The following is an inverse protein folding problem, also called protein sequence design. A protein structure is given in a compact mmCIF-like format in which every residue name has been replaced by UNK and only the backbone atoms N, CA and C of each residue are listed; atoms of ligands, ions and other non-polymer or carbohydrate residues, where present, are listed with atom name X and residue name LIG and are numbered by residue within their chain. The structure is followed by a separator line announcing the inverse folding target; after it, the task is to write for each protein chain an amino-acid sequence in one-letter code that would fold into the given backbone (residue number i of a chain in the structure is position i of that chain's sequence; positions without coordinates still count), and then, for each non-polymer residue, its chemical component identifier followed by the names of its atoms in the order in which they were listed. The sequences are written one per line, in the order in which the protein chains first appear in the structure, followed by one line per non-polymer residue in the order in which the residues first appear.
data_IF_300318541022
#
_entry.id   IF_300318541022
#
_cell.length_a   1.000
_cell.length_b   1.000
_cell.length_c   1.000
_cell.angle_alpha   90.00
_cell.angle_beta   90.00
_cell.angle_gamma   90.00
#
_symmetry.space_group_name_H-M   'P 1'
#
loop_
_entity.id
_entity.type
_entity.pdbx_description
1 polymer ?
#
# COMPACT_ATOMS: atom_id res chain seq x y z
N UNK A 1 -70.02 8.66 34.75
CA UNK A 1 -70.22 8.36 33.55
C UNK A 1 -69.52 7.06 32.99
N UNK A 2 -69.38 5.71 31.97
CA UNK A 2 -70.15 5.60 30.89
C UNK A 2 -69.30 6.41 29.98
N UNK A 3 -68.59 5.43 28.70
CA UNK A 3 -68.77 4.71 28.25
C UNK A 3 -67.38 4.36 27.13
N UNK A 4 -66.43 2.98 27.21
CA UNK A 4 -66.54 1.82 27.00
C UNK A 4 -67.29 1.88 25.53
N UNK A 5 -66.16 1.48 24.82
CA UNK A 5 -66.86 0.87 23.51
C UNK A 5 -65.80 -0.15 22.88
N UNK A 6 -65.46 -1.30 22.52
CA UNK A 6 -64.82 -2.68 21.80
C UNK A 6 -65.17 -2.82 20.87
N UNK A 7 -64.83 -3.13 19.84
CA UNK A 7 -65.02 -4.08 18.88
C UNK A 7 -63.38 -4.39 18.18
N UNK A 8 -62.70 -5.81 17.63
CA UNK A 8 -63.37 -7.01 17.23
C UNK A 8 -63.95 -6.85 15.55
N UNK A 9 -63.55 -7.73 14.64
CA UNK A 9 -63.08 -8.51 14.78
C UNK A 9 -62.10 -8.74 13.16
N UNK A 10 -61.56 -10.09 12.59
CA UNK A 10 -60.99 -10.05 11.27
C UNK A 10 -59.59 -9.89 10.58
N UNK A 11 -58.89 -10.12 9.77
CA UNK A 11 -58.51 -11.55 9.76
C UNK A 11 -58.26 -12.14 8.69
N UNK A 12 -57.04 -11.66 7.64
CA UNK A 12 -56.23 -12.97 6.86
C UNK A 12 -55.21 -13.28 7.64
N UNK A 13 -54.46 -14.74 7.52
CA UNK A 13 -53.40 -15.52 7.78
C UNK A 13 -53.14 -15.72 6.50
N UNK A 14 -51.72 -15.52 5.84
CA UNK A 14 -51.15 -16.11 4.29
C UNK A 14 -49.37 -16.59 5.37
N UNK A 15 -49.83 -17.90 4.80
CA UNK A 15 -48.81 -19.18 5.54
C UNK A 15 -48.28 -18.96 3.61
N UNK A 16 -47.31 -18.99 3.49
CA UNK A 16 -46.40 -19.28 2.30
C UNK A 16 -44.91 -20.72 2.74
N UNK A 17 -46.12 -21.57 2.10
CA UNK A 17 -45.02 -22.62 2.59
C UNK A 17 -44.02 -22.86 1.11
N UNK A 18 -42.60 -22.60 1.42
CA UNK A 18 -41.87 -23.20 0.10
C UNK A 18 -40.72 -24.24 1.10
N UNK A 19 -41.50 -25.36 0.74
CA UNK A 19 -40.25 -26.39 0.99
C UNK A 19 -39.26 -27.17 -0.29
N UNK A 20 -38.19 -27.16 0.61
CA UNK A 20 -37.01 -27.92 0.31
C UNK A 20 -36.68 -29.04 0.54
N UNK A 21 -37.22 -30.35 0.06
CA UNK A 21 -36.46 -31.41 0.84
C UNK A 21 -35.39 -32.46 -0.20
N UNK A 22 -34.58 -32.72 0.37
CA UNK A 22 -33.56 -33.66 -0.42
C UNK A 22 -32.94 -34.25 0.62
N UNK A 23 -33.28 -35.36 1.15
CA UNK A 23 -32.16 -36.40 1.49
C UNK A 23 -31.21 -35.97 2.53
N UNK A 24 -30.54 -36.92 3.56
CA UNK A 24 -29.51 -37.52 3.81
C UNK A 24 -28.72 -38.39 3.27
N UNK A 25 -27.25 -38.27 3.48
CA UNK A 25 -26.63 -39.29 2.88
C UNK A 25 -25.43 -39.55 4.26
N UNK A 26 -25.65 -40.57 4.81
CA UNK A 26 -24.45 -40.74 6.03
C UNK A 26 -24.27 -42.32 5.56
N UNK A 27 -22.81 -42.98 6.84
CA UNK A 27 -22.23 -43.31 6.14
C UNK A 27 -20.88 -42.97 5.40
N UNK A 28 -19.45 -43.47 5.41
CA UNK A 28 -18.65 -43.99 6.50
C UNK A 28 -17.49 -43.87 6.07
N UNK A 29 -16.28 -43.41 7.26
CA UNK A 29 -15.34 -43.29 7.47
C UNK A 29 -14.62 -44.86 7.38
N UNK A 30 -13.10 -44.95 6.78
CA UNK A 30 -12.13 -45.62 6.75
C UNK A 30 -10.69 -44.84 6.83
N UNK A 31 -10.03 -45.45 8.13
CA UNK A 31 -8.36 -44.53 8.30
C UNK A 31 -7.85 -45.78 9.03
N UNK A 32 -6.39 -45.94 8.44
CA UNK A 32 -5.69 -45.66 7.65
C UNK A 32 -4.74 -47.33 7.57
N UNK A 33 -4.36 -47.90 6.58
CA UNK A 33 -3.43 -49.00 6.29
C UNK A 33 -2.46 -49.52 5.13
N UNK A 34 -1.09 -49.47 5.44
CA UNK A 34 -0.52 -49.86 4.80
C UNK A 34 0.26 -50.02 3.44
N UNK A 35 1.22 -49.83 3.50
CA UNK A 35 2.66 -50.19 2.65
C UNK A 35 2.64 -50.19 0.77
N UNK A 36 3.94 -49.99 0.67
CA UNK A 36 4.72 -49.63 -0.62
C UNK A 36 5.34 -50.67 -0.72
N UNK A 37 6.02 -51.35 -2.32
CA UNK A 37 7.32 -51.24 -2.87
C UNK A 37 7.34 -50.35 -3.41
N UNK A 38 8.48 -50.07 -3.89
CA UNK A 38 9.12 -50.65 -4.99
C UNK A 38 9.18 -50.24 -6.15
N UNK A 39 9.61 -49.13 -7.27
CA UNK A 39 10.85 -48.99 -7.55
C UNK A 39 10.47 -49.75 -8.98
N UNK A 40 10.11 -49.32 -10.48
CA UNK A 40 11.47 -49.69 -11.75
C UNK A 40 11.63 -49.10 -12.37
N UNK A 41 13.00 -49.09 -12.56
CA UNK A 41 13.51 -48.21 -13.33
C UNK A 41 13.56 -48.61 -14.82
N UNK A 42 13.82 -47.56 -15.72
CA UNK A 42 13.89 -47.72 -17.41
C UNK A 42 14.08 -46.34 -18.46
N UNK A 43 15.13 -45.97 -18.06
CA UNK A 43 16.31 -45.16 -19.39
C UNK A 43 17.63 -46.04 -19.83
N UNK A 44 18.04 -45.66 -21.09
CA UNK A 44 17.45 -44.79 -21.88
C UNK A 44 17.33 -44.77 -23.43
N UNK A 45 17.21 -44.03 -24.42
CA UNK A 45 17.34 -44.16 -25.98
C UNK A 45 18.72 -43.07 -26.02
N UNK A 46 19.30 -43.17 -27.21
CA UNK A 46 20.35 -42.21 -27.40
C UNK A 46 20.48 -42.23 -28.99
N UNK A 47 20.87 -40.63 -29.25
CA UNK A 47 21.72 -40.65 -30.36
C UNK A 47 21.22 -40.92 -32.07
N UNK A 48 21.24 -39.91 -32.76
CA UNK A 48 21.99 -39.86 -34.17
C UNK A 48 22.23 -38.36 -34.61
N UNK A 49 23.53 -38.21 -34.75
CA UNK A 49 24.04 -37.50 -35.29
C UNK A 49 24.25 -37.59 -36.99
N UNK A 50 24.09 -36.50 -37.34
CA UNK A 50 24.63 -36.67 -39.31
C UNK A 50 24.73 -35.28 -39.74
N UNK A 51 26.31 -35.67 -40.44
CA UNK A 51 27.24 -34.47 -40.44
C UNK A 51 27.20 -34.23 -42.42
N UNK A 52 27.24 -32.85 -42.60
CA UNK A 52 27.13 -32.84 -44.25
C UNK A 52 27.65 -31.46 -44.86
N UNK A 53 28.54 -31.15 -45.61
CA UNK A 53 29.36 -29.60 -46.11
C UNK A 53 29.55 -29.93 -47.38
N UNK A 54 29.54 -28.53 -48.47
CA UNK A 54 28.97 -27.67 -48.18
C UNK A 54 28.26 -26.89 -48.98
N UNK A 55 27.75 -25.58 -49.64
CA UNK A 55 29.30 -24.37 -49.69
C UNK A 55 28.76 -22.83 -49.83
N UNK A 56 29.16 -22.11 -49.91
CA UNK A 56 28.94 -21.01 -51.01
C UNK A 56 28.02 -19.98 -50.08
N UNK A 57 28.63 -18.60 -49.97
CA UNK A 57 27.87 -17.39 -49.58
C UNK A 57 27.52 -16.37 -50.60
N UNK A 58 26.70 -15.46 -50.07
CA UNK A 58 26.34 -14.21 -49.50
C UNK A 58 25.55 -13.57 -48.73
N UNK A 59 25.78 -12.82 -47.73
CA UNK A 59 25.33 -11.92 -46.67
C UNK A 59 23.69 -11.18 -46.99
N UNK A 60 22.60 -10.81 -46.66
CA UNK A 60 21.65 -9.93 -46.62
C UNK A 60 21.53 -9.33 -45.13
N UNK A 61 21.82 -8.48 -44.93
CA UNK A 61 21.32 -7.24 -43.93
C UNK A 61 20.01 -7.41 -44.17
N UNK A 62 19.28 -8.03 -42.34
CA UNK A 62 17.79 -7.49 -42.12
C UNK A 62 18.33 -6.03 -41.66
N UNK A 63 17.62 -4.76 -42.30
CA UNK A 63 17.46 -3.09 -41.80
C UNK A 63 16.45 -3.45 -41.17
N UNK A 64 16.81 -2.42 -39.89
CA UNK A 64 16.01 -2.56 -38.59
C UNK A 64 14.76 -1.54 -39.09
N UNK A 65 13.74 -1.66 -38.68
CA UNK A 65 12.60 -1.33 -37.81
C UNK A 65 12.62 -1.44 -36.36
N UNK A 66 12.65 -0.10 -35.75
CA UNK A 66 12.26 -0.09 -34.32
C UNK A 66 11.12 -0.36 -33.77
N UNK A 67 10.85 -1.24 -33.16
CA UNK A 67 9.75 -1.58 -32.51
C UNK A 67 9.07 -0.25 -31.76
N UNK A 68 8.13 0.07 -31.91
CA UNK A 68 7.12 1.21 -31.73
C UNK A 68 7.09 1.13 -30.23
N UNK A 69 7.44 1.20 -29.21
CA UNK A 69 7.18 0.87 -27.63
C UNK A 69 6.03 1.81 -27.71
N UNK A 70 4.68 1.26 -27.75
CA UNK A 70 3.59 1.52 -27.54
C UNK A 70 3.33 2.57 -26.29
N UNK A 71 3.11 3.70 -26.34
CA UNK A 71 3.29 4.84 -25.35
C UNK A 71 1.78 4.83 -24.73
N UNK A 72 1.29 3.36 -23.75
CA UNK A 72 -0.27 2.87 -22.97
C UNK A 72 -0.64 4.34 -22.78
N UNK A 73 -1.33 5.17 -23.10
CA UNK A 73 -2.15 5.58 -22.64
C UNK A 73 -2.56 5.83 -20.93
N UNK A 74 -2.19 6.51 -19.97
CA UNK A 74 -2.69 6.00 -18.45
C UNK A 74 -4.18 5.72 -18.54
N UNK A 75 -4.18 4.43 -17.93
CA UNK A 75 -5.77 3.72 -17.56
C UNK A 75 -6.18 5.04 -16.70
N UNK A 76 -7.77 4.95 -17.65
CA UNK A 76 -8.76 5.12 -16.64
C UNK A 76 -9.10 4.71 -15.77
N UNK A 77 -10.10 5.22 -14.58
CA UNK A 77 -10.55 4.48 -13.58
C UNK A 77 -12.01 3.55 -14.25
N UNK A 78 -12.04 2.70 -13.46
CA UNK A 78 -13.08 1.71 -14.98
C UNK A 78 -14.16 1.20 -13.07
N UNK A 79 -13.33 0.74 -12.21
CA UNK A 79 -14.16 0.24 -10.72
C UNK A 79 -13.49 0.94 -9.52
N UNK A 80 -13.82 0.82 -8.26
CA UNK A 80 -13.79 0.87 -6.99
C UNK A 80 -14.40 -0.70 -6.26
N UNK A 81 -13.26 -1.37 -5.94
CA UNK A 81 -13.54 -2.43 -4.81
C UNK A 81 -13.56 -2.16 -3.88
N UNK A 82 -14.34 -2.36 -2.86
CA UNK A 82 -13.85 -2.49 -1.33
C UNK A 82 -14.48 -4.01 -0.71
N UNK A 83 -13.37 -4.44 -0.15
CA UNK A 83 -13.71 -5.32 0.99
C UNK A 83 -13.46 -4.96 2.48
N UNK A 84 -14.39 -4.94 3.28
CA UNK A 84 -14.41 -4.87 4.90
C UNK A 84 -14.43 -5.85 5.58
N UNK A 85 -13.41 -5.76 6.12
CA UNK A 85 -13.01 -7.06 7.23
C UNK A 85 -14.24 -7.05 8.62
N UNK A 86 -15.34 -7.91 8.10
CA UNK A 86 -16.41 -8.55 8.99
C UNK A 86 -15.97 -9.45 9.91
N UNK A 87 -14.76 -10.08 10.20
CA UNK A 87 -14.84 -10.61 11.70
C UNK A 87 -15.55 -10.04 13.41
N UNK A 88 -15.37 -10.80 14.15
CA UNK A 88 -15.96 -10.52 15.58
C UNK A 88 -14.55 -9.24 16.50
N UNK A 89 -13.89 -9.25 16.00
CA UNK A 89 -12.59 -8.15 16.56
C UNK A 89 -13.25 -6.56 15.97
N UNK A 90 -14.04 -6.55 14.63
CA UNK A 90 -14.24 -5.80 14.09
C UNK A 90 -15.40 -5.17 14.62
N UNK A 91 -16.43 -5.68 15.00
CA UNK A 91 -17.85 -5.63 15.61
C UNK A 91 -17.28 -4.30 17.02
N UNK A 92 -17.03 -3.89 17.99
CA UNK A 92 -16.73 -2.80 18.04
C UNK A 92 -16.41 -1.03 17.69
N UNK A 93 -16.36 -1.37 16.05
CA UNK A 93 -16.01 0.05 15.38
C UNK A 93 -17.56 -0.16 15.09
N UNK A 94 -18.40 -1.11 14.70
CA UNK A 94 -19.83 -0.39 14.04
C UNK A 94 -20.51 -0.62 14.94
N UNK A 95 -20.70 -0.77 16.18
CA UNK A 95 -21.59 -0.60 17.96
C UNK A 95 -22.16 0.62 17.90
N UNK A 96 -22.91 0.78 16.94
CA UNK A 96 -23.33 2.35 17.01
C UNK A 96 -22.78 3.54 15.85
N UNK A 97 -23.43 4.78 16.00
CA UNK A 97 -22.79 5.68 15.26
C UNK A 97 -21.06 5.58 15.76
N UNK A 98 -20.16 5.50 14.69
CA UNK A 98 -18.80 6.12 15.06
C UNK A 98 -18.02 6.58 13.66
N UNK A 99 -16.88 7.28 13.59
CA UNK A 99 -15.82 7.35 13.03
C UNK A 99 -15.79 6.67 11.54
N UNK A 100 -15.68 5.12 11.93
CA UNK A 100 -15.55 3.76 11.36
C UNK A 100 -16.73 3.80 10.48
N UNK A 101 -18.03 3.87 11.00
CA UNK A 101 -19.06 3.88 10.09
C UNK A 101 -19.41 5.14 8.79
N UNK A 102 -19.21 6.11 9.58
CA UNK A 102 -18.42 7.58 9.06
C UNK A 102 -17.74 7.88 7.44
N UNK A 103 -16.74 7.02 8.01
CA UNK A 103 -15.46 7.66 6.91
C UNK A 103 -16.02 6.09 5.93
N UNK A 104 -16.26 4.99 6.12
CA UNK A 104 -16.60 3.66 5.72
C UNK A 104 -18.11 4.48 3.98
N UNK A 105 -18.78 5.27 4.82
CA UNK A 105 -19.91 6.11 4.14
C UNK A 105 -19.62 7.18 3.53
N UNK A 106 -18.60 7.93 3.41
CA UNK A 106 -18.01 8.98 2.81
C UNK A 106 -17.17 8.17 2.02
N UNK A 107 -16.15 7.23 1.89
CA UNK A 107 -15.45 6.76 0.63
C UNK A 107 -16.35 6.01 -0.20
N UNK A 108 -17.41 5.29 0.18
CA UNK A 108 -18.61 4.70 -0.68
C UNK A 108 -19.60 5.61 -1.19
N UNK A 109 -19.95 7.01 -0.68
CA UNK A 109 -19.75 8.12 -1.90
C UNK A 109 -19.43 8.99 -1.96
N UNK A 110 -18.11 8.92 -2.27
CA UNK A 110 -17.18 9.77 -2.46
C UNK A 110 -17.59 10.81 -3.85
N UNK A 111 -17.24 12.28 -3.79
CA UNK A 111 -17.55 13.08 -4.61
C UNK A 111 -17.61 12.89 -5.95
N UNK A 112 -15.84 12.68 -6.04
CA UNK A 112 -15.24 12.26 -7.07
C UNK A 112 -15.43 10.68 -8.03
N UNK A 113 -16.00 9.62 -7.24
CA UNK A 113 -16.92 8.68 -8.22
C UNK A 113 -17.71 8.61 -8.55
N UNK A 114 -19.15 10.27 -7.82
CA UNK A 114 -20.38 10.30 -7.88
C UNK A 114 -19.92 10.75 -9.43
N UNK A 115 -19.45 11.80 -9.55
CA UNK A 115 -19.11 12.73 -10.48
C UNK A 115 -18.76 12.06 -11.92
N UNK A 116 -18.21 10.72 -11.60
CA UNK A 116 -17.38 10.44 -13.03
C UNK A 116 -17.92 8.68 -13.09
N UNK A 117 -19.18 8.81 -12.41
CA UNK A 117 -20.64 7.31 -12.37
C UNK A 117 -19.90 6.18 -12.45
N UNK A 118 -18.44 5.74 -11.68
CA UNK A 118 -17.52 5.32 -11.38
C UNK A 118 -17.96 3.99 -10.44
N UNK A 119 -17.54 2.78 -11.35
CA UNK A 119 -18.73 1.70 -10.74
C UNK A 119 -17.50 1.34 -9.37
N UNK A 120 -19.08 0.82 -8.21
CA UNK A 120 -18.53 0.58 -6.80
C UNK A 120 -19.00 -0.99 -6.16
N UNK A 121 -17.86 -1.53 -5.91
CA UNK A 121 -18.46 -2.95 -5.44
C UNK A 121 -18.37 -2.89 -4.08
N UNK A 122 -19.23 -3.55 -3.24
CA UNK A 122 -19.34 -3.66 -1.73
C UNK A 122 -19.15 -5.22 -1.22
N UNK A 123 -18.19 -5.45 -0.78
CA UNK A 123 -17.76 -6.64 0.07
C UNK A 123 -17.44 -7.13 1.60
N UNK A 124 -18.10 -8.41 2.16
CA UNK A 124 -17.63 -8.51 3.18
C UNK A 124 -16.60 -9.33 3.14
N UNK A 125 -15.40 -9.82 3.75
CA UNK A 125 -14.46 -10.40 3.90
C UNK A 125 -14.42 -11.23 5.34
N UNK A 126 -14.04 -12.45 5.65
CA UNK A 126 -13.82 -13.20 7.07
C UNK A 126 -13.11 -14.57 6.81
N UNK A 127 -12.79 -15.42 7.66
CA UNK A 127 -12.65 -16.59 8.07
C UNK A 127 -10.72 -17.13 7.11
N UNK A 128 -10.90 -18.31 7.90
CA UNK A 128 -9.08 -18.95 7.67
C UNK A 128 -8.99 -18.50 6.11
N UNK A 129 -9.58 -19.38 5.51
CA UNK A 129 -9.78 -19.19 3.72
C UNK A 129 -10.65 -18.32 3.67
N UNK A 130 -10.25 -16.93 2.92
CA UNK A 130 -11.28 -15.24 2.96
C UNK A 130 -12.30 -15.84 2.04
N UNK A 131 -13.34 -15.65 2.92
CA UNK A 131 -15.00 -15.89 2.40
C UNK A 131 -15.30 -14.43 1.91
N UNK A 132 -15.49 -14.22 0.60
CA UNK A 132 -16.05 -12.82 0.02
C UNK A 132 -17.49 -13.23 0.15
N UNK A 133 -17.88 -11.94 0.88
CA UNK A 133 -19.40 -12.21 0.78
C UNK A 133 -19.88 -10.83 0.00
N UNK A 134 -21.01 -10.92 -0.72
CA UNK A 134 -21.12 -9.80 -1.56
C UNK A 134 -22.10 -9.09 -0.78
N UNK A 135 -22.24 -7.83 -1.08
CA UNK A 135 -22.98 -6.54 -0.22
C UNK A 135 -23.79 -6.02 -1.33
N UNK A 136 -22.68 -5.50 -2.65
CA UNK A 136 -23.96 -4.80 -3.48
C UNK A 136 -23.31 -4.07 -3.85
N UNK A 137 -23.46 -3.13 -4.89
CA UNK A 137 -23.15 -2.10 -5.90
C UNK A 137 -24.02 -0.49 -4.96
N UNK A 138 -24.74 -0.66 -4.17
CA UNK A 138 -25.50 0.41 -3.57
C UNK A 138 -24.94 0.70 -2.25
N UNK A 139 -24.42 2.22 -2.20
CA UNK A 139 -24.27 2.28 -0.47
C UNK A 139 -24.73 3.08 0.50
N UNK A 140 -26.14 2.62 0.00
CA UNK A 140 -27.24 2.91 0.67
C UNK A 140 -27.74 1.35 1.47
N UNK A 141 -27.38 0.33 0.58
CA UNK A 141 -26.99 -1.23 0.99
C UNK A 141 -26.25 -1.12 2.24
N UNK A 142 -24.44 -0.84 1.64
CA UNK A 142 -23.48 -0.99 2.53
C UNK A 142 -23.76 -0.16 3.81
N UNK A 143 -24.62 1.24 3.77
CA UNK A 143 -24.76 1.59 5.11
C UNK A 143 -25.99 0.96 6.43
N UNK A 144 -26.51 0.20 5.38
CA UNK A 144 -27.46 -0.77 6.03
C UNK A 144 -26.80 -1.68 6.78
N UNK A 145 -25.51 -1.67 6.69
CA UNK A 145 -25.05 -2.67 6.87
C UNK A 145 -23.79 -2.81 7.81
N UNK A 146 -23.10 -1.64 7.58
CA UNK A 146 -22.59 -0.96 8.85
C UNK A 146 -23.08 -0.65 10.36
N UNK A 147 -23.30 -2.55 10.75
CA UNK A 147 -23.48 -2.45 12.01
C UNK A 147 -23.26 -3.86 12.69
N UNK A 148 -23.56 -4.13 14.04
CA UNK A 148 -22.97 -5.85 14.03
C UNK A 148 -24.34 -6.42 13.86
N UNK A 149 -25.33 -6.20 13.69
CA UNK A 149 -25.68 -7.66 12.47
C UNK A 149 -25.56 -7.42 10.92
N UNK A 150 -25.16 -6.77 10.48
CA UNK A 150 -24.81 -6.38 9.20
C UNK A 150 -23.86 -7.40 9.10
N UNK A 151 -22.67 -7.14 10.09
CA UNK A 151 -21.64 -8.05 9.99
C UNK A 151 -21.66 -9.73 10.29
N UNK A 152 -22.79 -10.31 10.69
CA UNK A 152 -22.61 -11.16 11.21
C UNK A 152 -23.49 -12.91 10.02
N UNK A 153 -22.23 -12.18 8.47
CA UNK A 153 -21.63 -13.08 7.95
C UNK A 153 -20.95 -13.49 7.57
N UNK A 154 -20.82 -15.06 6.76
CA UNK A 154 -19.06 -15.66 6.78
C UNK A 154 -19.13 -16.10 7.87
N UNK A 155 -17.36 -17.04 7.87
CA UNK A 155 -16.83 -17.20 9.02
C UNK A 155 -16.48 -15.74 9.99
N UNK A 156 -17.23 -15.22 10.48
CA UNK A 156 -16.86 -14.13 11.76
C UNK A 156 -15.90 -14.48 12.57
N UNK A 157 -15.74 -15.79 13.30
CA UNK A 157 -14.65 -16.49 13.82
C UNK A 157 -13.29 -16.12 13.58
N UNK A 158 -12.68 -15.51 12.56
CA UNK A 158 -11.63 -16.25 11.98
C UNK A 158 -10.92 -15.42 11.00
N UNK A 159 -10.00 -14.29 11.09
CA UNK A 159 -9.32 -13.35 10.35
C UNK A 159 -7.92 -13.40 9.58
N UNK A 160 -7.66 -14.23 8.44
CA UNK A 160 -6.59 -14.52 7.74
C UNK A 160 -6.47 -13.09 6.86
N UNK A 161 -5.81 -12.05 7.85
CA UNK A 161 -5.33 -11.15 6.74
C UNK A 161 -4.52 -11.22 5.35
N UNK A 162 -3.39 -12.51 5.31
CA UNK A 162 -2.56 -12.51 4.35
C UNK A 162 -3.38 -13.01 3.29
N UNK A 163 -4.71 -13.27 3.29
CA UNK A 163 -5.37 -13.69 2.55
C UNK A 163 -6.32 -12.98 1.76
N UNK A 164 -6.89 -11.56 2.88
CA UNK A 164 -7.14 -10.32 2.26
C UNK A 164 -6.78 -9.38 1.77
N UNK A 165 -5.22 -9.57 2.07
CA UNK A 165 -4.40 -8.68 1.32
C UNK A 165 -4.10 -8.91 0.02
N UNK A 166 -4.26 -10.79 -0.51
CA UNK A 166 -4.04 -10.90 -1.21
C UNK A 166 -5.44 -10.84 -2.59
N UNK A 167 -6.28 -10.76 -2.08
CA UNK A 167 -7.34 -10.70 -2.68
C UNK A 167 -7.55 -9.30 -3.04
N UNK A 168 -7.22 -8.51 -2.50
CA UNK A 168 -7.46 -7.10 -2.35
C UNK A 168 -6.48 -6.37 -3.07
N UNK A 169 -5.29 -6.68 -3.11
CA UNK A 169 -3.60 -6.82 -4.19
C UNK A 169 -4.11 -6.85 -5.53
N UNK A 170 -4.80 -8.46 -5.46
CA UNK A 170 -4.90 -9.29 -7.03
C UNK A 170 -5.98 -8.60 -7.67
N UNK A 171 -7.18 -7.89 -7.16
CA UNK A 171 -8.32 -7.31 -8.13
C UNK A 171 -7.70 -5.47 -8.21
N UNK A 172 -6.69 -5.29 -7.64
CA UNK A 172 -6.09 -3.77 -8.15
C UNK A 172 -5.24 -4.13 -9.58
N UNK A 173 -5.53 -2.51 -10.05
CA UNK A 173 -4.74 -2.55 -11.38
C UNK A 173 -5.36 -2.68 -12.61
N UNK A 174 -5.23 -2.06 -13.95
CA UNK A 174 -6.10 -2.16 -14.79
C UNK A 174 -7.42 -0.86 -14.87
N UNK A 175 -7.25 -0.17 -14.36
CA UNK A 175 -8.38 1.00 -14.18
C UNK A 175 -8.92 0.34 -12.85
N UNK A 176 -8.57 -0.86 -12.22
CA UNK A 176 -9.25 -1.11 -11.27
C UNK A 176 -8.79 -0.72 -9.63
N UNK A 177 -9.23 0.40 -8.65
CA UNK A 177 -9.17 0.69 -7.02
C UNK A 177 -9.49 -0.64 -6.32
N UNK A 178 -8.86 -1.02 -5.76
CA UNK A 178 -8.80 -2.24 -4.44
C UNK A 178 -8.98 -1.46 -2.83
N UNK A 179 -9.79 -1.58 -2.07
CA UNK A 179 -9.52 -1.28 -0.86
C UNK A 179 -9.76 -2.23 -0.19
N UNK A 180 -9.07 -2.56 1.06
CA UNK A 180 -9.21 -3.57 2.30
C UNK A 180 -9.19 -2.09 3.54
N UNK A 181 -10.26 -2.55 4.33
CA UNK A 181 -10.57 -2.13 5.87
C UNK A 181 -10.62 -2.81 7.11
N UNK A 182 -9.61 -2.70 7.78
CA UNK A 182 -9.36 -3.68 9.11
C UNK A 182 -8.65 -2.94 9.95
N UNK A 183 -8.69 -3.85 11.27
CA UNK A 183 -8.27 -3.35 12.57
C UNK A 183 -6.11 -3.53 11.94
N UNK A 184 -6.40 -4.22 11.35
CA UNK A 184 -4.38 -4.73 11.49
C UNK A 184 -3.78 -5.63 12.00
N UNK A 185 -5.08 -6.79 12.75
CA UNK A 185 -4.60 -7.20 13.83
C UNK A 185 -4.50 -8.87 13.08
N UNK A 186 -3.08 -9.46 13.31
CA UNK A 186 -3.55 -10.73 12.47
C UNK A 186 -3.82 -12.11 13.67
N UNK A 187 -5.06 -12.48 13.42
CA UNK A 187 -5.24 -14.25 13.92
C UNK A 187 -4.20 -15.25 13.50
N UNK A 188 -3.49 -14.92 14.87
CA UNK A 188 -2.51 -16.09 14.84
C UNK A 188 -2.63 -17.54 15.59
N UNK A 189 -3.87 -17.51 16.30
CA UNK A 189 -3.97 -18.57 17.47
C UNK A 189 -2.71 -19.13 17.88
N UNK A 190 -2.87 -20.37 18.23
CA UNK A 190 -2.07 -21.00 19.11
C UNK A 190 -0.27 -20.75 18.58
N UNK A 191 -0.21 -20.59 17.82
CA UNK A 191 1.36 -20.59 16.96
C UNK A 191 2.17 -19.32 17.26
N UNK A 192 1.47 -18.17 17.87
CA UNK A 192 2.44 -17.21 18.53
C UNK A 192 3.23 -16.59 17.39
N UNK A 193 4.27 -15.96 18.02
CA UNK A 193 5.21 -15.08 16.86
C UNK A 193 5.96 -15.87 15.63
N UNK A 194 5.99 -17.30 16.18
CA UNK A 194 6.16 -17.94 14.72
C UNK A 194 5.22 -17.93 13.32
N UNK A 195 3.70 -17.63 14.22
CA UNK A 195 2.64 -17.55 13.00
C UNK A 195 2.90 -16.30 12.44
N UNK A 196 2.98 -14.95 13.34
CA UNK A 196 3.63 -13.82 12.91
C UNK A 196 4.24 -13.71 11.46
N UNK A 197 6.18 -14.29 11.54
CA UNK A 197 7.23 -14.40 10.86
C UNK A 197 6.69 -14.80 9.91
N UNK A 198 6.01 -16.27 9.69
CA UNK A 198 5.26 -16.52 8.73
C UNK A 198 4.50 -16.04 7.66
N UNK A 199 3.60 -14.97 8.44
CA UNK A 199 2.67 -14.22 7.89
C UNK A 199 3.24 -13.42 6.58
N UNK A 200 4.06 -12.87 7.43
CA UNK A 200 4.75 -12.04 6.87
C UNK A 200 5.92 -12.07 5.62
N UNK A 201 6.13 -13.71 5.87
CA UNK A 201 6.97 -13.96 4.23
C UNK A 201 6.27 -14.52 3.10
N UNK A 202 4.64 -14.82 3.68
CA UNK A 202 3.96 -14.93 2.87
C UNK A 202 3.18 -13.49 2.02
N UNK A 203 2.96 -12.76 2.67
CA UNK A 203 2.22 -11.91 2.67
C UNK A 203 3.23 -10.63 1.71
N UNK A 204 4.69 -10.84 2.04
CA UNK A 204 5.87 -10.22 0.98
C UNK A 204 5.78 -11.18 -0.18
N UNK A 205 5.71 -11.92 -0.76
CA UNK A 205 5.65 -13.18 -1.45
C UNK A 205 4.90 -12.66 -2.32
N UNK A 206 3.19 -12.97 -2.15
CA UNK A 206 2.30 -12.60 -2.55
C UNK A 206 2.44 -10.95 -3.60
N UNK A 207 3.05 -10.06 -2.77
CA UNK A 207 3.38 -8.63 -3.11
C UNK A 207 4.62 -8.60 -4.24
N UNK A 208 5.77 -9.35 -4.39
CA UNK A 208 6.49 -9.55 -5.19
C UNK A 208 5.75 -9.75 -6.36
N UNK A 209 5.78 -10.97 -6.44
CA UNK A 209 4.60 -11.32 -7.61
C UNK A 209 3.79 -10.18 -8.35
N UNK A 210 2.83 -9.94 -7.58
CA UNK A 210 1.97 -8.58 -8.03
C UNK A 210 2.86 -7.54 -8.42
N UNK A 211 3.88 -7.25 -7.69
CA UNK A 211 4.43 -5.80 -8.46
C UNK A 211 5.49 -6.19 -9.53
N UNK A 212 5.89 -7.35 -9.99
CA UNK A 212 6.10 -7.70 -10.83
C UNK A 212 5.30 -7.56 -12.32
N UNK A 213 4.13 -7.93 -12.16
CA UNK A 213 3.33 -7.68 -12.92
C UNK A 213 2.29 -6.70 -12.95
N UNK A 214 2.65 -5.50 -12.36
CA UNK A 214 1.75 -4.39 -12.62
C UNK A 214 2.36 -3.26 -11.70
N UNK A 215 1.90 -2.07 -12.06
CA UNK A 215 2.62 -0.84 -11.68
C UNK A 215 2.04 -0.20 -11.05
N UNK A 216 2.15 -1.35 -9.19
CA UNK A 216 1.13 -0.40 -7.97
C UNK A 216 1.70 -0.24 -7.18
N UNK A 217 0.97 0.71 -6.79
CA UNK A 217 1.09 1.40 -5.55
C UNK A 217 0.28 0.96 -4.32
N UNK A 218 0.55 1.22 -2.89
CA UNK A 218 -0.09 0.58 -1.75
C UNK A 218 0.08 2.16 -0.73
N UNK A 219 -1.30 2.82 -0.94
CA UNK A 219 -1.84 3.69 0.68
C UNK A 219 -1.97 2.95 1.50
N UNK A 220 -0.90 2.89 2.99
CA UNK A 220 -1.70 3.23 4.01
C UNK A 220 -2.47 4.13 4.66
N UNK A 221 -3.91 4.16 4.94
CA UNK A 221 -4.03 5.17 6.10
C UNK A 221 -4.03 4.70 7.57
N UNK A 222 -3.65 5.54 8.49
CA UNK A 222 -4.20 5.32 9.71
C UNK A 222 -5.41 5.91 9.77
N UNK A 223 -6.34 5.80 11.03
CA UNK A 223 -7.15 6.24 11.30
C UNK A 223 -7.61 5.82 12.72
N UNK A 224 -8.64 6.46 13.58
CA UNK A 224 -9.19 6.21 14.88
C UNK A 224 -10.10 6.64 15.40
N UNK A 225 -11.25 5.83 15.84
CA UNK A 225 -12.52 5.33 15.72
C UNK A 225 -13.02 5.16 16.94
N UNK A 226 -13.89 5.53 18.05
CA UNK A 226 -14.93 5.30 19.06
C UNK A 226 -14.82 3.38 18.81
N UNK A 227 -14.58 2.55 20.02
CA UNK A 227 -14.21 0.83 19.79
C UNK A 227 -15.17 0.74 20.72
N UNK A 228 -16.53 0.10 21.32
CA UNK A 228 -16.83 -0.27 21.98
C UNK A 228 -17.75 -1.79 21.66
N UNK A 229 -16.55 -2.95 21.89
CA UNK A 229 -17.05 -4.52 21.72
C UNK A 229 -15.92 -5.22 22.53
N UNK A 230 -15.79 -6.35 22.16
CA UNK A 230 -14.45 -7.50 22.87
C UNK A 230 -13.11 -7.07 21.65
N UNK A 231 -12.07 -6.49 22.23
CA UNK A 231 -10.85 -7.02 21.23
C UNK A 231 -10.33 -8.58 22.24
N UNK A 232 -10.09 -8.95 21.13
CA UNK A 232 -9.76 -10.46 20.81
C UNK A 232 -7.91 -10.44 21.22
N UNK A 233 -7.32 -11.22 22.02
CA UNK A 233 -6.41 -11.09 22.13
C UNK A 233 -5.62 -11.87 20.58
N UNK A 234 -4.41 -11.24 20.51
CA UNK A 234 -3.96 -12.24 19.26
C UNK A 234 -2.72 -13.24 19.91
N UNK A 235 -1.75 -12.22 21.19
CA UNK A 235 -0.91 -13.31 21.81
C UNK A 235 -0.88 -14.76 22.55
N UNK A 236 -2.55 -14.90 22.64
CA UNK A 236 -2.69 -15.74 23.80
C UNK A 236 -4.45 -16.08 23.40
N UNK A 237 -4.87 -16.87 24.17
CA UNK A 237 -6.85 -17.10 24.19
C UNK A 237 -7.58 -16.23 25.38
N UNK A 238 -8.25 -15.58 25.04
CA UNK A 238 -9.01 -14.78 25.19
C UNK A 238 -9.88 -13.61 24.74
N UNK A 239 -10.63 -12.93 25.50
CA UNK A 239 -10.34 -11.45 24.76
C UNK A 239 -10.78 -10.56 26.51
N UNK A 240 -11.24 -9.11 25.92
CA UNK A 240 -11.13 -8.23 26.82
C UNK A 240 -12.42 -7.17 26.20
N UNK A 241 -13.55 -7.06 27.17
CA UNK A 241 -14.62 -5.63 26.42
C UNK A 241 -13.60 -4.50 26.77
N UNK A 242 -13.70 -3.65 25.45
CA UNK A 242 -13.28 -2.08 25.26
C UNK A 242 -14.52 -1.50 25.27
N UNK A 243 -14.10 -0.11 25.29
CA UNK A 243 -15.06 1.19 25.56
C UNK A 243 -14.11 2.44 25.19
N UNK A 244 -13.85 2.51 24.72
CA UNK A 244 -12.47 3.14 23.89
C UNK A 244 -12.16 3.93 22.39
N UNK A 245 -11.39 4.66 22.28
CA UNK A 245 -10.64 4.80 21.16
C UNK A 245 -10.18 3.74 20.91
N UNK A 246 -9.41 2.70 19.46
CA UNK A 246 -8.61 2.40 18.79
C UNK A 246 -8.20 2.76 17.06
N UNK A 247 -7.34 2.15 16.98
CA UNK A 247 -6.66 2.34 15.47
C UNK A 247 -7.02 1.26 15.11
N UNK A 248 -7.83 1.71 13.35
CA UNK A 248 -7.54 1.02 12.44
C UNK A 248 -7.05 1.28 11.04
N UNK A 249 -6.93 0.38 9.67
CA UNK A 249 -6.53 0.92 8.70
C UNK A 249 -7.03 0.83 7.09
N UNK A 250 -6.89 1.75 6.61
CA UNK A 250 -7.94 1.73 4.95
C UNK A 250 -6.48 1.55 4.00
N UNK A 251 -5.84 0.36 3.34
CA UNK A 251 -5.39 -0.26 2.48
C UNK A 251 -6.13 -0.02 0.62
N UNK A 252 -5.50 1.02 0.43
CA UNK A 252 -5.26 1.17 -0.83
C UNK A 252 -4.80 0.66 -2.37
N UNK A 253 -5.08 0.17 -3.01
CA UNK A 253 -4.05 -0.40 -3.95
C UNK A 253 -4.90 0.19 -5.37
N UNK A 254 -3.95 0.51 -5.84
CA UNK A 254 -4.07 1.01 -7.63
C UNK A 254 -3.00 1.43 -8.24
N UNK A 255 -3.06 1.96 -9.38
CA UNK A 255 -1.92 2.51 -10.03
C UNK A 255 -1.59 4.13 -9.76
N UNK A 256 -0.33 4.16 -9.71
CA UNK A 256 0.03 5.47 -8.80
C UNK A 256 -0.74 6.56 -9.53
N UNK A 257 -0.68 6.89 -10.79
CA UNK A 257 -1.66 8.23 -11.14
C UNK A 257 -3.13 7.96 -10.85
N UNK A 258 -3.74 7.16 -10.61
CA UNK A 258 -4.87 7.09 -10.29
C UNK A 258 -5.50 7.09 -8.59
N UNK A 259 -4.56 6.74 -7.50
CA UNK A 259 -4.10 7.04 -6.27
C UNK A 259 -3.72 8.47 -6.02
N UNK A 260 -2.75 9.23 -6.81
CA UNK A 260 -2.48 10.58 -7.13
C UNK A 260 -3.93 11.24 -7.24
N UNK A 261 -5.06 11.24 -8.18
CA UNK A 261 -6.10 11.61 -8.33
C UNK A 261 -7.07 11.95 -7.85
N UNK A 262 -7.41 10.49 -7.24
CA UNK A 262 -8.69 9.81 -6.56
C UNK A 262 -8.83 9.90 -4.49
N UNK A 263 -7.34 9.57 -4.77
CA UNK A 263 -6.82 9.56 -2.94
C UNK A 263 -5.18 10.51 -2.97
N UNK A 264 -5.66 12.03 -3.13
CA UNK A 264 -4.81 12.86 -3.29
C UNK A 264 -4.83 13.21 -1.47
N UNK A 265 -3.57 13.52 -0.69
CA UNK A 265 -3.58 13.59 0.99
C UNK A 265 -4.62 14.80 1.45
N UNK A 266 -4.89 15.72 1.08
CA UNK A 266 -5.66 16.66 1.15
C UNK A 266 -6.70 16.15 1.47
N UNK A 267 -7.39 15.33 0.25
CA UNK A 267 -9.01 14.53 0.53
C UNK A 267 -8.70 13.06 1.66
N UNK A 268 -7.83 12.97 2.21
CA UNK A 268 -7.75 11.71 2.99
C UNK A 268 -7.50 12.81 4.73
N UNK A 269 -7.27 13.76 4.73
CA UNK A 269 -6.72 14.65 5.83
C UNK A 269 -8.00 15.70 6.29
N UNK A 270 -8.98 15.98 5.11
CA UNK A 270 -10.54 17.15 5.04
C UNK A 270 -11.46 16.10 5.19
N UNK A 271 -11.88 15.13 5.14
CA UNK A 271 -13.01 14.34 4.83
C UNK A 271 -13.01 12.98 5.32
N UNK A 272 -12.33 12.41 5.82
CA UNK A 272 -12.03 10.87 6.76
C UNK A 272 -11.74 11.55 8.05
N UNK A 273 -12.94 11.33 8.22
CA UNK A 273 -12.87 11.82 10.48
C UNK A 273 -11.67 10.90 11.00
N UNK A 274 -11.35 11.27 12.27
CA UNK A 274 -10.03 10.23 13.13
C UNK A 274 -9.15 10.29 12.32
N UNK A 275 -9.03 10.69 10.62
CA UNK A 275 -7.93 10.77 10.00
C UNK A 275 -6.57 10.99 11.08
N UNK A 276 -5.00 9.77 11.26
CA UNK A 276 -4.14 10.26 12.25
C UNK A 276 -2.74 10.66 11.18
N UNK A 277 -2.60 9.80 10.45
CA UNK A 277 -1.63 10.14 9.59
C UNK A 277 -1.31 8.89 8.09
N UNK A 278 -0.69 8.89 7.57
CA UNK A 278 -0.65 7.72 6.03
C UNK A 278 0.83 7.54 5.52
N UNK A 279 0.94 6.13 5.26
CA UNK A 279 2.16 6.05 4.21
C UNK A 279 1.94 5.42 3.34
N UNK A 280 2.76 5.60 1.92
CA UNK A 280 2.89 5.44 0.28
C UNK A 280 3.98 4.70 0.33
N UNK A 281 3.66 3.59 0.17
CA UNK A 281 4.45 2.55 -0.73
C UNK A 281 4.19 2.30 -2.73
N UNK A 282 5.60 2.39 -2.89
CA UNK A 282 5.69 2.17 -4.86
C UNK A 282 7.04 1.62 -5.02
N UNK A 283 6.76 1.35 -6.18
CA UNK A 283 7.96 1.03 -7.24
C UNK A 283 8.50 2.49 -7.30
N UNK A 284 10.05 2.74 -7.26
CA UNK A 284 10.52 4.00 -8.34
C UNK A 284 10.11 3.74 -9.58
N UNK A 285 9.31 5.04 -10.27
CA UNK A 285 9.15 4.44 -11.80
C UNK A 285 10.27 5.03 -13.26
N UNK A 286 11.50 5.29 -12.54
CA UNK A 286 12.55 5.17 -13.22
C UNK A 286 12.82 6.46 -13.79
N UNK A 287 11.65 7.18 -13.64
CA UNK A 287 11.63 8.40 -14.81
C UNK A 287 12.12 9.54 -14.35
N UNK A 288 12.55 10.76 -14.96
CA UNK A 288 13.24 11.46 -14.62
C UNK A 288 12.99 12.71 -14.22
N UNK A 289 13.15 12.99 -12.83
CA UNK A 289 12.81 14.02 -12.46
C UNK A 289 13.10 15.83 -12.78
N UNK A 290 12.32 16.57 -13.17
CA UNK A 290 12.97 18.09 -13.61
C UNK A 290 14.48 18.63 -12.36
N UNK A 291 15.26 18.51 -12.62
CA UNK A 291 15.89 19.54 -11.57
C UNK A 291 17.17 20.28 -12.11
N UNK A 292 18.03 20.66 -11.62
CA UNK A 292 19.26 21.48 -11.75
C UNK A 292 20.29 22.18 -11.04
N UNK A 293 21.33 22.37 -10.62
CA UNK A 293 22.17 23.26 -9.44
C UNK A 293 21.79 24.45 -9.86
N UNK A 294 21.93 25.29 -8.49
CA UNK A 294 21.31 26.20 -8.36
C UNK A 294 22.22 27.32 -7.52
N UNK A 295 22.35 28.50 -7.59
CA UNK A 295 23.69 29.48 -6.77
C UNK A 295 23.04 29.82 -5.28
N UNK A 296 21.54 29.44 -5.47
CA UNK A 296 21.01 29.86 -3.59
C UNK A 296 21.32 28.81 -2.79
N UNK A 297 22.36 29.32 -1.24
CA UNK A 297 22.49 28.84 0.14
C UNK A 297 23.62 28.40 -0.34
N UNK A 298 24.40 28.97 -1.61
CA UNK A 298 26.07 28.04 -1.72
C UNK A 298 26.69 28.68 -0.32
N UNK A 299 27.98 27.46 -0.26
CA UNK A 299 29.34 28.02 0.36
C UNK A 299 30.48 27.73 -0.20
N UNK A 300 31.66 28.94 -0.14
CA UNK A 300 32.56 28.41 -1.01
C UNK A 300 32.78 29.14 -1.96
N UNK A 301 33.62 29.27 -2.95
CA UNK A 301 33.64 29.82 -4.67
C UNK A 301 33.37 28.25 -5.62
N UNK A 302 32.73 28.81 -6.77
CA UNK A 302 32.89 27.86 -8.54
C UNK A 302 32.47 28.94 -9.29
N UNK A 303 32.35 28.18 -10.52
CA UNK A 303 31.94 28.32 -11.61
C UNK A 303 30.84 26.67 -12.03
N UNK A 304 29.90 27.38 -12.96
CA UNK A 304 28.97 26.48 -13.78
C UNK A 304 30.05 26.24 -15.07
N UNK A 305 30.14 25.01 -15.16
CA UNK A 305 30.26 24.50 -16.81
C UNK A 305 29.14 25.35 -18.07
N UNK A 306 30.05 25.64 -18.81
CA UNK A 306 28.96 25.88 -19.72
C UNK A 306 28.46 25.30 -21.19
N UNK A 307 29.17 23.85 -20.98
CA UNK A 307 29.12 23.21 -21.48
C UNK A 307 28.11 21.60 -21.11
N UNK A 308 28.48 21.81 -19.97
CA UNK A 308 28.10 20.37 -19.23
C UNK A 308 27.04 20.40 -18.54
N UNK A 309 26.08 20.62 -18.45
CA UNK A 309 24.80 20.47 -17.45
C UNK A 309 25.12 19.81 -15.92
N UNK A 310 25.31 20.50 -14.80
CA UNK A 310 25.26 20.17 -13.50
C UNK A 310 26.50 19.54 -13.73
N UNK A 311 27.50 20.93 -14.39
CA UNK A 311 28.71 20.27 -13.60
C UNK A 311 29.64 21.82 -12.87
N UNK A 312 30.53 21.66 -11.59
CA UNK A 312 30.93 22.47 -11.20
C UNK A 312 32.57 22.59 -11.92
N UNK A 313 32.94 24.00 -11.71
CA UNK A 313 34.47 23.78 -11.98
C UNK A 313 34.83 25.11 -11.05
N UNK A 314 36.78 24.85 -10.67
CA UNK A 314 37.25 25.71 -9.65
C UNK A 314 36.66 25.66 -8.22
N UNK A 315 36.48 24.44 -7.71
CA UNK A 315 35.17 24.58 -6.98
C UNK A 315 36.35 24.59 -5.37
N UNK A 316 36.15 25.66 -4.74
CA UNK A 316 36.66 25.33 -3.29
C UNK A 316 35.97 26.03 -2.17
N UNK A 317 36.09 25.18 -0.96
CA UNK A 317 35.29 25.56 0.43
C UNK A 317 35.96 26.94 0.67
N UNK A 318 34.36 27.06 1.73
CA UNK A 318 34.46 28.64 2.61
C UNK A 318 35.85 28.99 3.23
N UNK A 319 36.36 30.07 3.19
CA UNK A 319 37.52 30.84 3.76
C UNK A 319 37.44 30.75 4.79
N UNK A 320 36.38 30.84 5.77
CA UNK A 320 36.05 30.61 6.83
C UNK A 320 35.81 29.71 7.58
N UNK A 321 36.62 27.87 6.78
CA UNK A 321 36.35 26.51 7.47
C UNK A 321 34.88 25.93 7.36
N UNK A 322 33.76 26.44 6.91
CA UNK A 322 32.49 26.14 6.93
C UNK A 322 32.42 25.61 6.05
N UNK A 323 33.22 24.31 4.90
CA UNK A 323 33.00 23.59 4.24
C UNK A 323 32.31 24.06 2.69
N UNK A 324 32.14 23.20 1.76
CA UNK A 324 31.88 23.87 0.84
C UNK A 324 30.07 23.51 0.81
N UNK A 325 29.45 23.55 -0.20
CA UNK A 325 27.88 23.85 -0.27
C UNK A 325 27.31 24.32 -1.24
N UNK A 326 26.57 23.35 -2.30
CA UNK A 326 25.67 23.39 -3.41
C UNK A 326 24.02 23.50 -3.66
N UNK A 327 23.34 23.80 -3.92
CA UNK A 327 21.75 23.70 -3.69
C UNK A 327 21.38 22.99 -5.17
N UNK A 328 20.49 21.73 -5.03
CA UNK A 328 19.71 21.54 -6.47
C UNK A 328 18.51 21.77 -6.17
N UNK A 329 18.22 22.04 -6.89
CA UNK A 329 16.91 22.70 -7.57
C UNK A 329 16.00 21.78 -8.19
N UNK A 330 14.59 21.14 -7.20
CA UNK A 330 14.22 19.69 -7.79
C UNK A 330 12.41 20.04 -8.09
N UNK A 331 12.31 19.92 -9.08
CA UNK A 331 9.99 18.94 -8.85
C UNK A 331 10.37 17.52 -8.88
N UNK A 332 9.21 17.78 -7.36
CA UNK A 332 9.02 16.58 -6.93
C UNK A 332 7.47 16.22 -7.18
N UNK A 333 6.93 17.16 -8.20
CA UNK A 333 5.53 17.11 -8.07
C UNK A 333 4.94 15.50 -8.94
N UNK A 334 5.53 15.14 -9.70
CA UNK A 334 4.97 14.10 -10.06
C UNK A 334 5.12 12.53 -9.23
N UNK A 335 5.82 13.01 -7.89
CA UNK A 335 5.83 11.81 -7.03
C UNK A 335 5.11 12.07 -5.70
N UNK A 336 3.88 11.21 -5.44
CA UNK A 336 2.60 11.11 -5.14
C UNK A 336 3.06 11.68 -3.09
N UNK A 337 3.84 11.59 -2.38
CA UNK A 337 4.03 11.81 -1.00
C UNK A 337 4.02 13.01 -0.38
N UNK A 338 3.49 13.38 0.84
CA UNK A 338 3.34 14.06 1.06
C UNK A 338 4.73 15.23 1.43
N UNK A 339 4.86 16.42 1.55
CA UNK A 339 5.83 17.56 1.49
C UNK A 339 7.01 17.04 2.25
N UNK A 340 6.30 16.76 3.60
CA UNK A 340 6.82 16.63 4.10
C UNK A 340 8.51 15.77 4.69
N UNK A 341 8.05 14.32 3.85
CA UNK A 341 8.94 13.71 3.19
C UNK A 341 9.87 14.37 2.30
N UNK A 342 10.37 15.08 1.64
CA UNK A 342 11.00 15.99 0.95
C UNK A 342 12.14 16.67 1.38
N UNK A 343 11.06 17.12 2.97
CA UNK A 343 11.78 18.53 3.75
C UNK A 343 12.80 17.88 5.13
N UNK A 344 12.23 16.58 5.17
CA UNK A 344 13.67 15.66 5.87
C UNK A 344 14.72 15.23 5.24
N UNK A 345 16.03 15.76 5.59
CA UNK A 345 17.48 15.85 5.23
C UNK A 345 17.70 14.01 5.51
N UNK A 346 17.13 13.66 6.38
CA UNK A 346 16.88 11.75 6.52
C UNK A 346 16.77 10.99 5.26
N UNK A 347 15.63 11.44 4.51
CA UNK A 347 15.20 10.75 3.54
C UNK A 347 16.21 11.14 1.87
N UNK A 348 17.05 11.76 2.64
CA UNK A 348 17.88 11.29 1.42
C UNK A 348 19.82 10.62 1.90
N UNK A 349 20.04 9.95 0.79
CA UNK A 349 21.64 9.59 0.53
C UNK A 349 22.21 10.58 -0.17
N UNK A 350 23.52 10.45 0.36
CA UNK A 350 24.70 11.36 -0.95
C UNK A 350 25.99 10.07 -0.61
N UNK A 351 26.07 10.26 -2.14
CA UNK A 351 27.76 9.80 -2.34
C UNK A 351 29.37 10.72 -1.70
N UNK A 352 30.18 9.94 -1.43
CA UNK A 352 31.57 10.62 -1.08
C UNK A 352 31.84 10.99 -0.03
N UNK A 353 32.28 12.53 0.28
CA UNK A 353 32.36 12.98 1.34
C UNK A 353 31.34 13.87 1.90
N UNK A 354 30.19 14.05 1.22
CA UNK A 354 29.06 15.23 0.86
C UNK A 354 27.45 14.39 2.03
N UNK A 355 26.84 15.61 2.60
CA UNK A 355 25.66 15.54 2.83
C UNK A 355 24.34 16.00 2.50
N UNK A 356 23.40 15.78 2.78
CA UNK A 356 22.29 16.81 2.83
C UNK A 356 22.12 17.98 4.11
N UNK A 357 22.48 18.89 3.83
CA UNK A 357 22.21 19.49 5.33
C UNK A 357 20.91 20.61 5.39
N UNK A 358 20.03 20.54 4.72
CA UNK A 358 18.76 21.36 4.63
C UNK A 358 18.22 21.08 3.35
N UNK A 359 16.51 21.22 3.31
CA UNK A 359 15.78 21.19 2.48
C UNK A 359 15.12 22.01 2.25
N UNK A 360 14.46 22.79 1.52
CA UNK A 360 13.11 24.08 1.94
C UNK A 360 12.30 24.40 0.20
N UNK A 361 11.55 24.54 0.75
CA UNK A 361 10.36 25.16 -0.30
C UNK A 361 11.03 26.27 -1.06
N UNK A 362 11.54 26.65 -1.98
CA UNK A 362 11.81 27.73 -2.62
C UNK A 362 10.70 28.85 -2.52
N UNK A 363 11.65 30.01 -1.62
CA UNK A 363 10.68 31.22 -1.17
C UNK A 363 10.40 32.58 -2.63
N UNK A 364 10.99 32.19 -3.72
CA UNK A 364 10.93 32.97 -4.72
C UNK A 364 10.71 32.26 -5.80
N UNK A 365 10.47 32.21 -6.65
CA UNK A 365 10.50 32.08 -8.38
C UNK A 365 11.84 32.15 -8.68
N UNK A 366 12.76 30.83 -9.27
CA UNK A 366 14.17 30.73 -9.74
C UNK A 366 13.74 31.16 -10.85
N UNK A 367 14.30 32.15 -11.93
CA UNK A 367 14.08 32.66 -13.46
C UNK A 367 14.68 31.72 -14.32
N UNK A 368 15.70 31.23 -14.02
CA UNK A 368 16.59 30.74 -14.69
C UNK A 368 16.52 29.17 -14.98
N UNK A 369 15.43 28.72 -14.38
CA UNK A 369 14.69 26.90 -14.57
C UNK A 369 13.93 27.14 -15.57
N UNK A 370 13.97 25.68 -16.53
CA UNK A 370 13.03 25.36 -17.42
C UNK A 370 11.90 24.84 -16.64
N UNK A 371 11.54 24.88 -15.73
CA UNK A 371 10.63 24.32 -14.82
C UNK A 371 10.50 25.03 -13.32
N UNK A 372 9.15 24.88 -12.59
CA UNK A 372 8.66 25.31 -11.21
C UNK A 372 9.15 24.26 -10.21
N UNK A 373 10.71 24.59 -9.56
CA UNK A 373 11.31 23.91 -8.46
C UNK A 373 10.21 23.70 -7.17
N UNK A 374 10.11 23.02 -6.86
CA UNK A 374 9.02 22.54 -5.81
C UNK A 374 9.50 22.49 -4.57
N UNK A 375 11.31 21.98 -4.44
CA UNK A 375 12.45 22.09 -3.26
C UNK A 375 13.75 22.46 -3.90
N UNK A 376 14.60 22.90 -2.77
CA UNK A 376 15.52 23.16 -2.80
C UNK A 376 16.76 22.22 -1.77
N UNK A 377 17.39 21.00 -2.40
CA UNK A 377 18.07 20.44 -1.35
C UNK A 377 19.64 20.47 -1.04
N UNK A 378 20.16 21.06 -0.79
CA UNK A 378 21.45 22.20 -0.09
C UNK A 378 22.34 20.67 0.51
N UNK A 379 23.68 20.38 -0.42
CA UNK A 379 24.49 19.60 -0.45
C UNK A 379 25.85 20.05 0.18
N UNK A 380 26.55 19.80 1.42
CA UNK A 380 27.52 20.04 1.93
C UNK A 380 28.80 18.98 2.14
N UNK A 381 29.59 19.41 1.56
CA UNK A 381 30.88 18.90 2.88
C UNK A 381 31.91 19.45 3.21
N UNK A 382 32.59 18.91 4.50
CA UNK A 382 33.85 19.72 5.01
C UNK A 382 34.86 19.54 4.74
N UNK A 383 35.29 18.65 3.83
CA UNK A 383 36.72 18.59 2.91
C UNK A 383 36.35 19.39 1.57
N UNK A 384 37.76 19.19 0.90
CA UNK A 384 37.74 19.70 -0.60
C UNK A 384 36.54 19.25 -1.14
N UNK A 385 35.93 20.15 -1.98
CA UNK A 385 35.26 19.62 -3.11
C UNK A 385 35.83 19.09 -4.04
N UNK A 386 35.30 17.52 -4.44
CA UNK A 386 36.18 17.40 -5.82
C UNK A 386 34.79 16.14 -6.18
N UNK A 387 34.85 15.41 -7.33
CA UNK A 387 34.55 14.18 -8.42
C UNK A 387 32.96 14.40 -8.78
N UNK A 388 32.40 13.26 -8.45
CA UNK A 388 31.11 13.38 -9.08
C UNK A 388 30.28 12.62 -7.48
N UNK A 389 29.32 13.24 -7.24
CA UNK A 389 28.06 13.32 -6.42
C UNK A 389 26.85 13.25 -6.78
N UNK A 390 26.26 11.81 -6.48
CA UNK A 390 24.94 11.50 -6.52
C UNK A 390 24.07 11.75 -5.32
N UNK A 391 22.92 12.62 -5.13
CA UNK A 391 21.80 12.98 -4.18
C UNK A 391 21.30 11.88 -4.35
N UNK A 392 20.14 11.07 -3.37
CA UNK A 392 19.32 9.78 -3.64
C UNK A 392 18.10 9.95 -2.79
N UNK A 393 16.95 10.30 -3.31
CA UNK A 393 15.66 10.39 -2.41
C UNK A 393 15.23 8.73 -2.05
N UNK A 394 15.40 8.03 -1.05
CA UNK A 394 15.39 6.80 -0.31
C UNK A 394 13.69 6.88 -0.02
N UNK A 395 12.78 5.35 -0.50
CA UNK A 395 11.41 5.62 0.15
C UNK A 395 12.04 5.22 1.46
N UNK A 396 12.03 5.85 3.08
CA UNK A 396 12.06 5.77 3.49
C UNK A 396 10.32 5.25 4.77
N UNK A 397 10.77 4.59 5.23
CA UNK A 397 9.48 3.96 6.21
C UNK A 397 8.82 5.02 7.17
N UNK A 398 7.84 5.59 7.24
CA UNK A 398 7.69 6.98 8.38
C UNK A 398 7.63 6.41 9.46
N UNK A 399 8.52 6.63 10.49
CA UNK A 399 8.71 6.36 11.67
C UNK A 399 7.09 6.51 12.81
N UNK A 400 6.09 6.81 12.63
CA UNK A 400 4.99 6.49 13.17
C UNK A 400 4.44 4.87 12.92
N UNK A 401 4.72 4.21 11.82
CA UNK A 401 4.56 3.13 11.88
C UNK A 401 5.33 2.21 12.89
N UNK A 402 6.23 2.41 12.96
CA UNK A 402 7.27 2.02 14.24
C UNK A 402 6.64 2.31 15.44
N UNK A 403 6.20 3.48 15.51
CA UNK A 403 5.64 3.93 16.86
C UNK A 403 4.35 2.82 17.22
N UNK A 404 3.33 2.82 16.23
CA UNK A 404 2.43 2.55 16.11
C UNK A 404 1.95 0.57 16.46
N UNK A 405 3.63 -0.14 16.31
CA UNK A 405 3.40 -1.33 16.50
C UNK A 405 3.33 -1.77 17.63
N UNK A 406 3.27 -2.65 18.36
CA UNK A 406 2.96 -3.14 19.15
C UNK A 406 3.34 -5.36 19.32
N UNK A 407 4.29 -5.58 20.07
CA UNK A 407 4.57 -6.75 20.11
C UNK A 407 4.01 -7.35 21.49
N UNK A 408 3.52 -6.38 22.38
CA UNK A 408 2.31 -6.55 23.82
C UNK A 408 1.26 -6.32 23.75
N UNK A 409 0.00 -7.01 24.32
CA UNK A 409 -1.35 -6.56 24.61
C UNK A 409 -1.36 -6.70 26.33
N UNK A 410 -0.55 -6.74 27.12
CA UNK A 410 -0.42 -6.74 28.85
C UNK A 410 -1.91 -5.92 29.04
N UNK A 411 -1.50 -4.16 28.70
CA UNK A 411 -2.23 -3.47 29.07
C UNK A 411 -3.15 -2.49 28.11
N UNK A 412 -3.35 -3.56 27.30
CA UNK A 412 -4.21 -3.05 26.36
C UNK A 412 -5.60 -2.15 26.30
N UNK A 413 -6.13 -2.59 27.46
CA UNK A 413 -7.15 -1.98 28.18
C UNK A 413 -7.03 0.07 28.10
N UNK A 414 -5.77 0.19 28.61
CA UNK A 414 -4.93 1.60 28.66
C UNK A 414 -4.49 1.76 27.34
N UNK A 415 -4.36 1.12 26.40
CA UNK A 415 -3.61 1.63 25.09
C UNK A 415 -4.66 1.04 23.71
N UNK A 416 -4.63 2.83 23.60
CA UNK A 416 -5.39 3.49 22.78
C UNK A 416 -5.13 3.61 21.39
N UNK A 417 -4.06 3.30 20.96
CA UNK A 417 -2.84 4.07 20.27
C UNK A 417 -2.43 2.91 19.28
N UNK A 418 -1.64 2.00 19.44
CA UNK A 418 -1.54 0.83 19.08
C UNK A 418 -1.76 -0.34 18.77
N UNK A 419 -1.01 -1.39 17.34
CA UNK A 419 -1.98 -2.23 17.20
C UNK A 419 -1.11 -3.43 17.03
N UNK A 420 -1.24 -4.61 18.10
CA UNK A 420 -0.18 -5.71 17.95
C UNK A 420 -0.29 -6.28 16.60
N UNK A 421 1.11 -6.79 16.45
CA UNK A 421 1.84 -7.44 15.41
C UNK A 421 1.63 -6.54 13.80
N UNK A 422 1.40 -5.30 13.84
CA UNK A 422 1.26 -4.55 12.77
C UNK A 422 2.78 -4.48 11.73
N UNK A 423 4.15 -4.33 12.70
CA UNK A 423 4.95 -4.81 11.86
C UNK A 423 5.46 -5.60 10.97
N UNK A 424 5.03 -6.82 11.12
CA UNK A 424 5.49 -8.18 10.62
C UNK A 424 4.64 -7.96 9.10
N UNK A 425 3.12 -7.01 9.21
CA UNK A 425 2.66 -6.48 8.12
C UNK A 425 3.46 -5.48 6.87
N UNK A 426 3.84 -4.61 8.15
CA UNK A 426 4.35 -3.43 6.88
C UNK A 426 5.91 -3.42 6.47
N UNK A 427 6.84 -4.50 7.46
CA UNK A 427 7.65 -4.70 7.09
C UNK A 427 7.57 -5.84 6.20
N UNK A 428 6.78 -6.68 5.67
CA UNK A 428 6.51 -7.33 4.60
C UNK A 428 6.08 -6.81 3.42
N UNK A 429 5.62 -5.38 3.22
CA UNK A 429 5.57 -5.08 2.45
C UNK A 429 6.38 -4.13 1.87
N UNK A 430 6.70 -3.16 2.84
CA UNK A 430 8.18 -2.62 2.66
C UNK A 430 9.46 -3.58 1.85
N UNK A 431 9.79 -4.86 2.80
CA UNK A 431 10.74 -5.52 1.75
C UNK A 431 10.06 -6.02 0.35
N UNK A 432 8.85 -6.17 0.09
CA UNK A 432 8.48 -6.61 -1.40
C UNK A 432 8.48 -4.91 -1.85
N UNK A 433 7.94 -3.94 -2.14
CA UNK A 433 8.36 -3.23 -2.40
C UNK A 433 9.90 -2.46 -3.05
N UNK A 434 10.87 -2.71 -1.83
CA UNK A 434 12.34 -2.70 -1.85
C UNK A 434 12.97 -3.64 -3.01
N UNK A 435 12.37 -5.21 -2.90
CA UNK A 435 12.42 -5.97 -3.78
C UNK A 435 12.05 -6.21 -5.30
N UNK A 436 10.94 -5.50 -5.20
CA UNK A 436 10.54 -5.38 -6.55
C UNK A 436 10.79 -4.07 -7.32
N UNK A 437 11.51 -2.91 -6.86
CA UNK A 437 11.89 -2.00 -7.09
C UNK A 437 13.46 -2.13 -7.18
N UNK A 438 13.71 -3.20 -6.85
CA UNK A 438 15.70 -3.68 -7.15
C UNK A 438 16.22 -2.94 -5.54
N UNK A 439 16.03 -2.26 -5.18
CA UNK A 439 16.46 -1.35 -4.10
C UNK A 439 16.94 0.04 -4.68
N UNK A 440 16.18 0.07 -5.60
CA UNK A 440 16.13 1.17 -6.45
C UNK A 440 15.64 2.86 -5.62
N UNK A 441 16.59 4.25 -5.36
CA UNK A 441 16.17 5.16 -4.96
C UNK A 441 14.76 5.75 -5.96
N UNK A 442 13.95 6.44 -4.53
CA UNK A 442 12.91 7.09 -5.48
C UNK A 442 12.92 8.16 -6.52
N UNK A 443 13.98 8.69 -6.73
CA UNK A 443 14.73 9.86 -7.80
C UNK A 443 16.32 9.75 -7.45
N UNK A 444 17.70 9.95 -8.08
CA UNK A 444 18.65 10.33 -8.32
C UNK A 444 19.67 11.11 -8.98
N UNK A 445 19.88 12.47 -8.42
CA UNK A 445 20.50 13.44 -9.00
C UNK A 445 21.84 13.19 -9.11
N UNK A 446 22.70 13.19 -10.05
CA UNK A 446 24.01 13.39 -10.26
C UNK A 446 24.75 14.32 -11.45
N UNK A 447 25.50 14.80 -10.24
CA UNK A 447 26.58 16.06 -10.35
C UNK A 447 28.27 16.11 -11.11
N UNK A 448 29.09 16.72 -11.13
CA UNK A 448 30.41 16.84 -11.25
C UNK A 448 30.99 17.68 -10.58
N UNK A 449 31.73 17.76 -9.90
CA UNK A 449 32.62 19.26 -9.43
C UNK A 449 34.35 18.90 -9.54
N UNK A 450 34.68 19.52 -10.43
CA UNK A 450 36.68 19.57 -11.02
C UNK A 450 37.02 20.97 -10.39
#
# INVERSE_FOLDING_TARGET
MKIRTQLLLWGTAVMILAACSSQSGRRETPSPGKEVPAQEELQPGKDSEGHGTAENSPAGEPTGTPGSLATTSPSSLQKVTFYLENSQSMFGYVSGITRYVDVVAELAEKPDFVKEDIPREFFFINGTGPVITPIGDDPVVLKKKLNTDGFRCGDITRSNLNGMFQTALSNAGGGTISILISDGIYDIGDGGMTSLVTSGKETRSQFIRRLRSANLQTLMIKLTSEFKGDYFYASRKGKVTLDSERPYYIWIFGESHLLARYFPDRYIASELTGFETLARFLKPSGEPLPWQLVPENSLGSYRFDHKVKNRLVDAKPDRNGRGFQVTLAVDFSSLPFPGEVYLDPASYTCSGNYAVAEVKVPARKIHSLPFTPTHLVSVKSLKNPAGKVTVALVNRVPEWIAATASADEENISADTSRTFGLNYLTDAIVEAYKSAGENKPLASFTFEIQ
#
